data_IF_013742221902
#
_entry.id   IF_013742221902
#
_cell.length_a   1.000
_cell.length_b   1.000
_cell.length_c   1.000
_cell.angle_alpha   90.00
_cell.angle_beta   90.00
_cell.angle_gamma   90.00
#
_symmetry.space_group_name_H-M   'P 1'
#
loop_
_entity.id
_entity.type
_entity.pdbx_description
1 polymer ?
#
# COMPACT_ATOMS: atom_id res chain seq x y z
N UNK A 1 9.05 -8.49 -44.97
CA UNK A 1 8.82 -9.11 -43.72
C UNK A 1 8.94 -8.85 -42.61
N UNK A 2 9.78 -7.70 -41.74
CA UNK A 2 9.91 -6.98 -41.02
C UNK A 2 9.23 -5.41 -40.13
N UNK A 3 8.72 -5.47 -41.55
CA UNK A 3 7.53 -3.74 -41.45
C UNK A 3 6.23 -4.10 -41.23
N UNK A 4 5.18 -5.93 -41.84
CA UNK A 4 4.68 -5.94 -41.63
C UNK A 4 4.51 -6.65 -39.99
N UNK A 5 5.44 -7.10 -39.61
CA UNK A 5 5.14 -7.50 -38.01
C UNK A 5 5.07 -6.28 -37.03
N UNK A 6 5.72 -5.10 -37.78
CA UNK A 6 5.63 -3.97 -36.76
C UNK A 6 4.24 -3.18 -36.62
N UNK A 7 3.65 -3.19 -37.56
CA UNK A 7 1.90 -2.97 -37.81
C UNK A 7 1.44 -3.60 -37.04
N UNK A 8 1.19 -4.72 -36.93
CA UNK A 8 0.43 -5.77 -36.34
C UNK A 8 0.62 -5.66 -34.73
N UNK A 9 1.81 -5.43 -34.23
CA UNK A 9 1.91 -4.98 -33.35
C UNK A 9 1.55 -3.59 -32.54
N UNK A 10 1.60 -2.78 -33.48
CA UNK A 10 0.82 -1.57 -33.07
C UNK A 10 0.02 -1.13 -33.06
N UNK A 11 -1.20 -2.10 -33.72
CA UNK A 11 -2.58 -2.64 -33.65
C UNK A 11 -3.00 -3.55 -32.52
N UNK A 12 -2.02 -4.21 -31.96
CA UNK A 12 -2.68 -4.85 -30.61
C UNK A 12 -2.49 -4.27 -29.39
N UNK A 13 -1.06 -2.99 -29.79
CA UNK A 13 -0.97 -2.06 -28.39
C UNK A 13 -2.45 -1.43 -28.25
N UNK A 14 -2.92 -0.42 -29.52
CA UNK A 14 -4.14 0.19 -29.82
C UNK A 14 -5.16 -0.15 -29.13
N UNK A 15 -5.78 -1.71 -29.52
CA UNK A 15 -6.50 -2.43 -29.16
C UNK A 15 -6.56 -2.42 -27.23
N UNK A 16 -5.48 -2.65 -26.60
CA UNK A 16 -5.39 -3.55 -25.57
C UNK A 16 -5.39 -1.84 -24.83
N UNK A 17 -5.28 -0.52 -25.06
CA UNK A 17 -5.63 0.95 -25.06
C UNK A 17 -6.72 1.04 -24.81
N UNK A 18 -7.06 0.95 -25.91
CA UNK A 18 -8.52 1.65 -25.94
C UNK A 18 -10.02 0.26 -25.00
N UNK A 19 -9.42 -1.35 -25.21
CA UNK A 19 -10.09 -1.85 -23.97
C UNK A 19 -10.13 -1.71 -22.59
N UNK A 20 -8.75 -1.30 -22.10
CA UNK A 20 -8.27 -0.84 -21.08
C UNK A 20 -9.33 0.34 -20.29
N UNK A 21 -9.07 1.17 -21.30
CA UNK A 21 -9.93 2.65 -21.49
C UNK A 21 -11.10 2.54 -21.17
N UNK A 22 -11.25 1.61 -21.96
CA UNK A 22 -13.06 1.72 -21.86
C UNK A 22 -13.59 1.00 -20.45
N UNK A 23 -12.85 -0.39 -20.55
CA UNK A 23 -13.65 -1.37 -18.77
C UNK A 23 -13.13 0.09 -17.74
N UNK A 24 -12.19 0.19 -17.70
CA UNK A 24 -12.06 1.69 -16.37
C UNK A 24 -13.07 2.73 -16.48
N UNK A 25 -13.59 3.27 -17.69
CA UNK A 25 -14.43 4.36 -17.83
C UNK A 25 -15.75 3.40 -17.72
N UNK A 26 -16.13 2.62 -17.94
CA UNK A 26 -17.39 1.71 -17.20
C UNK A 26 -17.59 1.87 -16.03
N UNK A 27 -16.42 1.20 -15.06
CA UNK A 27 -16.11 0.72 -13.55
C UNK A 27 -16.57 2.43 -12.66
N UNK A 28 -15.90 3.66 -13.77
CA UNK A 28 -16.04 4.71 -13.23
C UNK A 28 -17.83 5.01 -13.39
N UNK A 29 -17.95 5.04 -14.43
CA UNK A 29 -19.51 5.51 -14.40
C UNK A 29 -20.13 4.63 -13.59
N UNK A 30 -20.22 3.10 -13.46
CA UNK A 30 -21.00 2.48 -12.59
C UNK A 30 -20.63 2.91 -11.25
N UNK A 31 -19.81 3.37 -10.97
CA UNK A 31 -19.74 3.53 -9.32
C UNK A 31 -19.75 5.12 -8.99
N UNK A 32 -19.52 6.12 -10.02
CA UNK A 32 -20.11 7.60 -9.81
C UNK A 32 -21.64 7.32 -10.49
N UNK A 33 -22.53 6.92 -10.63
CA UNK A 33 -23.88 6.75 -11.23
C UNK A 33 -24.56 6.21 -9.98
N UNK A 34 -24.20 5.19 -9.41
CA UNK A 34 -24.84 4.58 -8.05
C UNK A 34 -24.57 4.99 -6.69
N UNK A 35 -25.67 5.57 -6.01
CA UNK A 35 -25.63 6.06 -4.88
C UNK A 35 -25.39 5.18 -3.87
N UNK A 36 -25.25 3.84 -3.61
CA UNK A 36 -24.69 3.03 -2.96
C UNK A 36 -23.03 3.08 -3.28
N UNK A 37 -22.80 3.10 -4.44
CA UNK A 37 -21.16 3.09 -4.75
C UNK A 37 -20.56 4.01 -4.16
N UNK A 38 -21.26 5.14 -4.62
CA UNK A 38 -20.91 6.75 -4.57
C UNK A 38 -20.51 7.27 -2.91
N UNK A 39 -21.16 6.78 -2.34
CA UNK A 39 -21.59 7.28 -0.60
C UNK A 39 -20.62 6.92 0.03
N UNK A 40 -19.76 5.85 -0.43
CA UNK A 40 -18.50 4.70 0.64
C UNK A 40 -17.44 5.52 -0.09
N UNK A 41 -17.16 6.40 -0.75
CA UNK A 41 -15.67 7.34 -1.07
C UNK A 41 -16.36 8.91 -0.28
N UNK A 42 -17.19 9.35 -0.42
CA UNK A 42 -17.04 10.54 0.07
C UNK A 42 -18.55 11.35 0.38
N UNK A 43 -18.50 12.41 1.03
CA UNK A 43 -19.59 12.58 0.78
C UNK A 43 -20.18 14.09 -0.14
N UNK A 44 -21.84 13.94 -0.12
CA UNK A 44 -22.41 14.16 -1.55
C UNK A 44 -21.93 15.56 -2.24
N UNK A 45 -21.09 16.58 -1.58
CA UNK A 45 -20.46 18.06 -2.05
C UNK A 45 -19.61 17.68 -3.32
N UNK A 46 -18.37 16.93 -2.67
CA UNK A 46 -17.03 16.15 -3.28
C UNK A 46 -17.70 15.75 -4.09
N UNK A 47 -18.66 14.67 -4.31
CA UNK A 47 -19.36 13.71 -5.39
C UNK A 47 -20.09 14.78 -6.50
N UNK A 48 -20.51 15.90 -6.60
CA UNK A 48 -21.10 16.83 -7.26
C UNK A 48 -19.95 17.24 -8.24
N UNK A 49 -18.84 17.51 -7.26
CA UNK A 49 -17.52 17.83 -8.13
C UNK A 49 -17.26 16.79 -9.18
N UNK A 50 -16.64 15.66 -8.65
CA UNK A 50 -16.56 14.65 -9.72
C UNK A 50 -17.05 14.42 -10.71
N UNK A 51 -18.40 14.47 -10.39
CA UNK A 51 -19.33 14.36 -11.44
C UNK A 51 -19.22 15.30 -12.54
N UNK A 52 -19.05 17.13 -12.19
CA UNK A 52 -18.91 17.77 -13.06
C UNK A 52 -17.37 17.26 -13.88
N UNK A 53 -16.61 16.90 -12.98
CA UNK A 53 -15.03 16.76 -13.54
C UNK A 53 -15.17 15.94 -14.90
N UNK A 54 -16.33 14.85 -14.87
CA UNK A 54 -16.56 13.97 -15.50
C UNK A 54 -17.92 14.60 -16.84
N UNK A 55 -18.22 15.63 -16.58
CA UNK A 55 -19.00 16.05 -17.63
C UNK A 55 -20.62 15.99 -17.48
N UNK A 56 -20.93 15.19 -16.37
CA UNK A 56 -22.20 15.05 -15.90
C UNK A 56 -22.73 16.04 -14.94
N UNK A 57 -23.97 16.02 -14.53
CA UNK A 57 -24.82 17.29 -13.21
C UNK A 57 -25.41 16.29 -12.56
N UNK A 58 -25.25 17.35 -11.29
CA UNK A 58 -26.70 16.35 -10.16
C UNK A 58 -27.86 17.26 -9.97
N UNK A 59 -29.13 16.63 -10.18
CA UNK A 59 -30.27 17.36 -10.05
C UNK A 59 -30.97 17.14 -8.63
N UNK A 60 -31.22 17.51 -8.07
CA UNK A 60 -32.02 17.31 -6.51
C UNK A 60 -33.58 17.03 -7.10
N UNK A 61 -34.31 16.10 -6.78
CA UNK A 61 -35.68 16.05 -6.81
C UNK A 61 -36.96 16.71 -5.97
N UNK A 62 -37.86 16.54 -6.39
CA UNK A 62 -38.54 17.46 -5.47
C UNK A 62 -38.49 16.45 -4.01
N UNK A 63 -38.67 15.80 -4.11
CA UNK A 63 -38.15 14.83 -2.61
C UNK A 63 -36.97 14.79 -2.32
N UNK A 64 -36.07 15.58 -2.17
CA UNK A 64 -34.66 15.75 -2.37
C UNK A 64 -33.54 14.54 -2.13
N UNK A 65 -34.05 13.51 -3.11
CA UNK A 65 -33.16 13.11 -3.76
C UNK A 65 -32.28 13.22 -5.07
N UNK A 66 -31.32 12.87 -4.75
CA UNK A 66 -30.19 13.65 -5.77
C UNK A 66 -30.12 12.73 -7.15
N UNK A 67 -30.09 12.90 -7.92
CA UNK A 67 -29.96 12.51 -9.28
C UNK A 67 -28.76 12.42 -10.10
N UNK A 68 -28.09 11.28 -10.53
CA UNK A 68 -27.03 11.72 -11.08
C UNK A 68 -26.84 11.74 -12.77
N UNK A 69 -26.65 12.82 -13.44
CA UNK A 69 -26.72 12.22 -14.75
C UNK A 69 -25.52 12.60 -15.52
N UNK A 70 -24.75 11.38 -15.44
CA UNK A 70 -23.57 10.86 -16.32
C UNK A 70 -23.47 10.30 -17.78
N UNK A 71 -22.85 11.11 -18.60
CA UNK A 71 -23.49 10.86 -19.89
C UNK A 71 -21.70 9.07 -19.85
N UNK A 72 -22.20 8.41 -19.95
CA UNK A 72 -21.32 6.86 -20.63
C UNK A 72 -20.10 7.59 -21.50
N UNK A 73 -20.31 8.33 -22.71
CA UNK A 73 -19.20 8.92 -23.77
C UNK A 73 -18.42 9.79 -23.05
N UNK A 74 -19.34 10.71 -22.48
CA UNK A 74 -18.20 11.76 -21.50
C UNK A 74 -17.16 11.09 -20.23
N UNK A 75 -17.64 10.48 -19.71
CA UNK A 75 -16.65 9.54 -18.82
C UNK A 75 -15.64 8.86 -19.51
N UNK A 76 -16.01 7.96 -20.91
CA UNK A 76 -15.05 7.92 -21.55
C UNK A 76 -13.66 8.47 -22.31
N UNK A 77 -14.68 9.59 -23.12
CA UNK A 77 -13.48 10.56 -23.68
C UNK A 77 -12.25 11.09 -22.69
N UNK A 78 -13.15 11.36 -21.18
CA UNK A 78 -12.14 12.17 -20.06
C UNK A 78 -11.18 10.95 -19.41
N UNK A 79 -11.45 10.00 -19.17
CA UNK A 79 -10.69 8.51 -18.74
C UNK A 79 -9.33 8.50 -19.71
N UNK A 80 -9.73 8.36 -21.40
CA UNK A 80 -9.13 8.15 -22.37
C UNK A 80 -7.88 9.19 -22.54
N UNK A 81 -8.91 10.43 -22.22
CA UNK A 81 -7.76 11.19 -22.87
C UNK A 81 -6.79 11.94 -21.58
N UNK A 82 -7.10 11.32 -20.16
CA UNK A 82 -6.19 11.47 -19.04
C UNK A 82 -4.82 10.52 -19.29
N UNK A 83 -5.43 9.29 -19.68
CA UNK A 83 -4.40 8.39 -20.01
C UNK A 83 -3.38 8.34 -20.95
N UNK A 84 -3.75 9.12 -22.30
CA UNK A 84 -3.54 9.54 -23.40
C UNK A 84 -2.27 10.89 -22.67
N UNK A 85 -2.62 11.70 -22.05
CA UNK A 85 -1.84 12.71 -21.20
C UNK A 85 -0.78 12.58 -20.71
N UNK A 86 -1.29 11.09 -19.14
CA UNK A 86 0.09 10.35 -19.22
C UNK A 86 1.15 9.89 -19.73
N UNK A 87 0.57 9.33 -21.34
CA UNK A 87 1.59 8.76 -22.05
C UNK A 87 2.75 9.63 -22.91
N UNK A 88 1.49 10.78 -23.40
CA UNK A 88 2.47 12.55 -23.78
C UNK A 88 3.63 12.98 -22.71
N UNK A 89 2.94 12.84 -21.31
CA UNK A 89 3.89 13.06 -20.25
C UNK A 89 5.19 12.56 -20.28
N UNK A 90 4.80 10.71 -20.53
CA UNK A 90 6.18 10.07 -20.27
C UNK A 90 6.93 10.53 -21.13
N UNK A 91 6.38 10.18 -22.28
CA UNK A 91 7.30 10.18 -23.61
C UNK A 91 8.39 11.71 -23.59
N UNK A 92 7.37 12.69 -23.42
CA UNK A 92 8.11 14.17 -23.38
C UNK A 92 9.12 14.52 -21.98
N UNK A 93 8.80 14.05 -20.95
CA UNK A 93 10.03 13.32 -20.20
C UNK A 93 11.26 12.67 -20.29
N UNK A 94 10.91 11.82 -20.92
CA UNK A 94 11.89 10.21 -21.68
C UNK A 94 12.39 10.92 -22.84
N UNK A 95 11.99 11.78 -23.51
CA UNK A 95 13.19 12.26 -24.44
C UNK A 95 14.03 13.17 -24.27
N UNK A 96 13.21 13.86 -23.21
CA UNK A 96 13.67 15.46 -22.68
C UNK A 96 15.32 14.60 -22.09
N UNK A 97 15.10 13.64 -20.97
CA UNK A 97 16.57 13.08 -20.75
C UNK A 97 17.36 12.34 -21.41
N UNK A 98 17.07 12.11 -22.60
CA UNK A 98 17.83 11.76 -23.38
C UNK A 98 18.60 12.92 -24.48
N UNK A 99 18.02 14.13 -24.40
CA UNK A 99 18.93 15.40 -24.89
C UNK A 99 19.98 15.63 -23.74
N UNK A 100 19.61 15.91 -22.56
CA UNK A 100 20.53 15.84 -21.78
C UNK A 100 21.52 14.93 -21.52
N UNK A 101 21.25 13.82 -21.45
CA UNK A 101 22.60 12.61 -22.02
C UNK A 101 22.89 12.57 -23.21
N UNK A 102 22.39 13.02 -23.94
CA UNK A 102 23.41 12.88 -25.56
C UNK A 102 24.71 13.30 -25.79
N UNK A 103 24.27 14.78 -24.86
CA UNK A 103 25.40 15.43 -24.73
C UNK A 103 26.89 15.06 -23.92
N UNK A 104 26.31 13.85 -23.28
CA UNK A 104 27.53 13.26 -22.33
C UNK A 104 27.58 11.83 -23.14
N UNK A 105 26.80 10.99 -24.05
CA UNK A 105 26.86 9.83 -24.61
C UNK A 105 27.61 9.91 -25.62
N UNK A 106 27.90 10.64 -26.42
CA UNK A 106 28.82 10.57 -27.51
C UNK A 106 30.63 9.77 -27.52
N UNK A 107 30.29 10.06 -26.07
CA UNK A 107 31.66 9.25 -25.09
C UNK A 107 31.80 7.38 -25.33
N UNK A 108 31.02 6.80 -25.21
CA UNK A 108 30.41 5.18 -24.64
C UNK A 108 29.47 4.74 -25.07
N UNK A 109 29.82 3.89 -26.31
CA UNK A 109 28.96 2.66 -26.62
C UNK A 109 27.67 2.24 -26.91
N UNK A 110 27.29 2.04 -27.73
CA UNK A 110 25.78 1.22 -28.46
C UNK A 110 25.61 0.37 -27.39
N UNK A 111 24.86 0.24 -26.04
CA UNK A 111 24.42 -0.63 -25.71
C UNK A 111 22.63 -0.12 -25.91
N UNK A 112 22.03 -1.75 -26.27
CA UNK A 112 20.40 -1.77 -26.22
C UNK A 112 19.81 -1.17 -25.49
N UNK A 113 19.34 0.00 -26.13
CA UNK A 113 18.18 0.96 -25.44
C UNK A 113 17.43 0.39 -26.48
N UNK A 114 16.43 -0.65 -26.35
CA UNK A 114 14.91 -0.59 -26.76
C UNK A 114 14.02 0.55 -26.56
N UNK A 115 13.73 1.39 -27.55
CA UNK A 115 12.57 2.71 -26.75
C UNK A 115 11.61 1.74 -27.34
N UNK A 116 10.38 1.68 -26.21
CA UNK A 116 9.26 1.22 -26.49
C UNK A 116 8.40 2.44 -27.11
N UNK A 117 7.44 2.18 -28.43
CA UNK A 117 6.96 2.62 -29.25
C UNK A 117 5.87 3.46 -28.24
N UNK A 118 5.46 4.82 -28.67
CA UNK A 118 3.99 5.46 -28.27
C UNK A 118 2.88 4.74 -27.90
N UNK A 119 2.78 3.78 -28.70
CA UNK A 119 1.76 2.94 -28.52
C UNK A 119 2.03 1.66 -27.56
N UNK A 120 2.93 0.86 -27.35
CA UNK A 120 3.58 0.74 -26.22
C UNK A 120 3.20 1.20 -24.97
N UNK A 121 3.77 1.95 -25.20
CA UNK A 121 3.82 3.13 -23.68
C UNK A 121 2.17 2.93 -22.98
N UNK A 122 1.12 3.36 -24.10
CA UNK A 122 -0.12 3.72 -23.94
C UNK A 122 -0.88 2.77 -23.42
N UNK A 123 -0.20 1.07 -24.15
CA UNK A 123 -1.21 -0.20 -24.15
C UNK A 123 -0.82 -0.08 -22.39
N UNK A 124 0.57 0.01 -22.33
CA UNK A 124 0.91 -0.51 -21.06
C UNK A 124 -0.03 0.03 -19.70
N UNK A 125 0.25 1.93 -19.61
CA UNK A 125 -0.42 2.51 -18.65
C UNK A 125 -2.17 2.27 -18.62
N UNK A 126 -2.23 1.92 -19.88
CA UNK A 126 -4.00 1.70 -20.06
C UNK A 126 -4.28 -0.18 -19.00
N UNK A 127 -3.21 -0.50 -19.24
CA UNK A 127 -3.34 -2.29 -18.88
C UNK A 127 -3.81 -2.63 -17.67
N UNK A 128 -3.69 -1.84 -16.76
CA UNK A 128 -4.25 -2.31 -15.27
C UNK A 128 -5.80 -1.86 -15.36
N UNK A 129 -6.32 -1.39 -16.61
CA UNK A 129 -7.81 -0.66 -16.48
C UNK A 129 -8.39 -2.31 -16.86
N UNK A 130 -7.92 -3.19 -17.35
CA UNK A 130 -8.36 -4.51 -17.89
C UNK A 130 -8.97 -5.27 -16.15
N UNK A 131 -8.71 -5.07 -15.13
CA UNK A 131 -8.57 -5.57 -13.86
C UNK A 131 -10.34 -4.74 -13.55
N UNK A 132 -10.52 -3.68 -13.65
CA UNK A 132 -12.23 -2.78 -14.62
C UNK A 132 -12.82 -3.80 -14.94
N UNK A 133 -12.37 -4.62 -15.41
CA UNK A 133 -13.50 -5.99 -16.38
C UNK A 133 -13.99 -7.07 -15.13
N UNK A 134 -13.28 -6.88 -14.99
CA UNK A 134 -13.47 -8.40 -13.81
C UNK A 134 -14.37 -7.52 -12.48
N UNK A 135 -14.08 -6.40 -12.12
CA UNK A 135 -14.91 -5.82 -11.16
C UNK A 135 -16.39 -5.84 -11.47
N UNK A 136 -16.23 -5.25 -12.74
CA UNK A 136 -17.55 -4.87 -13.22
C UNK A 136 -18.52 -6.56 -13.88
N UNK A 137 -17.51 -7.23 -13.90
CA UNK A 137 -18.51 -9.00 -14.18
C UNK A 137 -19.05 -9.13 -12.97
N UNK A 138 -18.37 -9.26 -11.73
CA UNK A 138 -18.50 -9.73 -10.35
C UNK A 138 -19.89 -8.69 -9.92
N UNK A 139 -19.83 -7.43 -10.47
CA UNK A 139 -20.52 -6.03 -9.65
C UNK A 139 -21.87 -6.78 -10.69
N UNK A 140 -21.84 -7.05 -11.86
CA UNK A 140 -23.17 -6.90 -12.97
C UNK A 140 -23.53 -8.90 -12.10
N UNK A 141 -22.90 -9.98 -12.05
CA UNK A 141 -23.26 -10.84 -11.80
C UNK A 141 -23.73 -10.96 -10.17
N UNK A 142 -23.26 -9.77 -9.14
CA UNK A 142 -24.19 -10.32 -7.61
C UNK A 142 -25.16 -10.35 -7.49
N UNK A 143 -25.88 -9.51 -8.58
CA UNK A 143 -27.42 -9.55 -8.12
C UNK A 143 -27.91 -10.75 -8.60
N UNK A 144 -27.79 -11.81 -9.28
CA UNK A 144 -27.93 -12.70 -9.72
C UNK A 144 -27.70 -13.98 -8.75
N UNK A 145 -26.74 -14.16 -7.78
CA UNK A 145 -26.48 -14.55 -6.55
C UNK A 145 -27.73 -14.70 -5.72
N UNK A 146 -28.24 -13.22 -5.87
CA UNK A 146 -29.76 -13.02 -4.29
C UNK A 146 -29.35 -12.96 -3.21
N UNK A 147 -27.80 -13.27 -3.10
CA UNK A 147 -27.26 -12.74 -1.65
C UNK A 147 -26.99 -11.29 -1.42
N UNK A 148 -27.34 -10.03 -0.55
CA UNK A 148 -27.92 -9.39 0.23
C UNK A 148 -26.39 -9.26 0.76
N UNK A 149 -25.70 -10.17 1.21
CA UNK A 149 -24.67 -9.71 1.97
C UNK A 149 -23.39 -9.45 0.93
N UNK A 150 -23.55 -10.04 -0.43
CA UNK A 150 -22.61 -10.14 -1.74
C UNK A 150 -22.62 -9.06 -2.24
N UNK A 151 -23.69 -8.38 -2.69
CA UNK A 151 -23.69 -7.25 -2.85
C UNK A 151 -23.00 -6.25 -2.19
N UNK A 152 -23.51 -5.84 -0.76
CA UNK A 152 -22.77 -5.20 -0.04
C UNK A 152 -21.49 -5.40 0.35
N UNK A 153 -20.75 -6.76 0.24
CA UNK A 153 -19.26 -6.79 0.35
C UNK A 153 -19.01 -6.48 -1.16
N UNK A 154 -18.76 -6.60 -2.24
CA UNK A 154 -18.66 -5.84 -3.46
C UNK A 154 -18.83 -4.33 -3.48
N UNK A 155 -19.69 -3.57 -2.68
CA UNK A 155 -19.83 -2.42 -2.51
C UNK A 155 -18.94 -1.63 -1.31
N UNK A 156 -18.90 -2.34 -0.25
CA UNK A 156 -18.08 -1.71 0.29
C UNK A 156 -16.39 -2.28 -0.18
N UNK A 157 -16.26 -2.97 -0.75
CA UNK A 157 -14.76 -3.43 -1.41
C UNK A 157 -14.52 -2.32 -2.74
N UNK A 158 -15.20 -1.37 -2.97
CA UNK A 158 -15.07 -0.79 -4.61
C UNK A 158 -14.01 0.24 -4.42
N UNK A 159 -13.94 0.65 -3.82
CA UNK A 159 -12.85 1.89 -2.87
C UNK A 159 -11.67 1.24 -3.06
N UNK A 160 -11.28 -0.15 -2.34
CA UNK A 160 -10.16 -0.74 -2.60
C UNK A 160 -9.58 -1.42 -4.18
N UNK A 161 -10.63 -1.79 -4.47
CA UNK A 161 -10.53 -1.94 -6.00
C UNK A 161 -10.28 -1.04 -6.74
N UNK A 162 -10.95 0.04 -7.06
CA UNK A 162 -10.42 1.50 -7.59
C UNK A 162 -9.06 2.03 -7.18
N UNK A 163 -8.77 1.85 -6.02
CA UNK A 163 -7.14 2.31 -5.70
C UNK A 163 -5.95 1.30 -6.10
N UNK A 164 -6.54 -0.03 -5.75
CA UNK A 164 -5.52 -0.52 -6.53
C UNK A 164 -5.03 -0.62 -8.10
N UNK A 165 -6.02 -0.38 -8.84
CA UNK A 165 -6.26 -0.19 -10.16
C UNK A 165 -5.50 1.41 -10.96
N UNK A 166 -6.07 2.54 -9.86
CA UNK A 166 -5.35 3.80 -10.31
C UNK A 166 -3.69 3.77 -9.35
N UNK A 167 -3.32 3.00 -8.46
CA UNK A 167 -1.79 3.11 -7.87
C UNK A 167 -1.20 2.04 -9.09
N UNK A 168 -2.10 0.99 -9.74
CA UNK A 168 -1.02 0.07 -10.67
C UNK A 168 -1.07 1.01 -12.05
N UNK A 169 -1.87 1.71 -12.25
CA UNK A 169 -1.79 3.08 -13.69
C UNK A 169 -0.69 3.76 -12.95
N UNK A 170 -0.03 4.19 -12.08
CA UNK A 170 0.37 5.14 -11.83
C UNK A 170 1.79 4.56 -11.52
N UNK A 171 1.93 3.65 -11.05
CA UNK A 171 3.41 2.69 -11.12
C UNK A 171 3.52 2.54 -12.87
N UNK A 172 2.45 1.95 -13.56
CA UNK A 172 3.52 1.98 -14.51
C UNK A 172 3.39 3.01 -15.55
N UNK A 173 3.15 3.91 -15.22
CA UNK A 173 3.27 5.32 -15.66
C UNK A 173 4.38 5.85 -15.04
N UNK A 174 4.97 5.30 -13.94
CA UNK A 174 6.29 6.01 -13.40
C UNK A 174 7.02 5.00 -13.62
N UNK A 175 7.19 3.60 -14.03
CA UNK A 175 8.19 2.93 -14.79
C UNK A 175 8.29 3.51 -15.89
N UNK A 176 8.10 3.75 -16.73
CA UNK A 176 8.12 4.59 -17.99
C UNK A 176 8.80 5.82 -17.74
N UNK A 177 9.02 6.54 -16.80
CA UNK A 177 10.25 7.93 -16.92
C UNK A 177 10.84 7.21 -15.89
N UNK A 178 11.06 6.17 -15.53
CA UNK A 178 12.69 6.04 -14.43
C UNK A 178 13.10 4.59 -15.25
N UNK A 179 14.40 5.84 -15.48
CA UNK A 179 15.68 5.14 -16.30
C UNK A 179 16.21 3.92 -15.18
N UNK A 180 15.37 2.88 -15.24
CA UNK A 180 16.25 1.63 -15.01
C UNK A 180 17.46 1.11 -15.99
N UNK A 181 18.19 2.11 -16.17
CA UNK A 181 19.76 2.11 -15.88
C UNK A 181 20.33 1.02 -14.65
N UNK A 182 20.28 -0.66 -14.95
CA UNK A 182 20.38 -1.21 -14.29
C UNK A 182 21.96 -1.00 -13.17
N UNK A 183 20.99 -0.30 -11.67
CA UNK A 183 21.54 0.25 -10.46
C UNK A 183 23.12 -0.53 -10.53
N UNK A 184 23.58 -0.60 -11.12
CA UNK A 184 24.70 -1.95 -10.91
C UNK A 184 25.63 -1.58 -9.55
N UNK A 185 25.94 -2.47 -8.68
CA UNK A 185 26.09 -2.67 -7.32
C UNK A 185 27.48 -2.02 -6.88
N UNK A 186 27.99 -1.56 -7.94
CA UNK A 186 29.17 -0.41 -7.68
C UNK A 186 28.63 1.10 -7.42
N UNK A 187 27.63 1.28 -8.04
CA UNK A 187 27.13 2.86 -7.31
C UNK A 187 26.66 2.56 -5.98
N UNK A 188 25.88 1.31 -5.41
CA UNK A 188 25.20 1.12 -4.37
C UNK A 188 26.53 1.25 -3.04
N UNK A 189 27.94 1.77 -3.62
CA UNK A 189 28.96 1.85 -2.73
C UNK A 189 29.33 3.21 -2.56
N UNK A 190 28.27 3.70 -3.00
CA UNK A 190 27.66 5.46 -2.34
C UNK A 190 27.44 5.83 -0.76
N UNK A 191 28.20 6.42 -0.31
CA UNK A 191 28.39 6.19 1.42
C UNK A 191 26.96 6.25 2.03
N UNK A 192 27.21 5.28 3.15
CA UNK A 192 26.09 5.85 4.10
C UNK A 192 25.35 6.82 4.34
N UNK A 193 24.66 7.60 3.74
CA UNK A 193 23.70 8.93 3.77
C UNK A 193 23.31 9.38 5.53
N UNK A 194 24.72 9.37 6.35
CA UNK A 194 24.51 9.96 7.43
C UNK A 194 23.43 10.43 7.55
N UNK A 195 23.83 12.17 7.33
CA UNK A 195 22.82 13.10 7.08
C UNK A 195 21.47 12.95 6.53
N UNK A 196 21.33 12.12 5.42
CA UNK A 196 19.75 11.37 5.50
C UNK A 196 19.45 10.63 6.16
N UNK A 197 19.34 9.89 6.87
CA UNK A 197 19.45 9.24 8.02
C UNK A 197 19.02 9.46 9.50
N UNK A 198 20.30 10.93 9.22
CA UNK A 198 20.23 11.45 10.80
C UNK A 198 18.76 12.95 10.72
N UNK A 199 18.62 13.00 9.05
CA UNK A 199 17.44 13.97 9.05
C UNK A 199 15.90 13.12 9.15
N UNK A 200 15.98 12.17 9.32
CA UNK A 200 14.73 10.78 8.92
C UNK A 200 14.91 11.03 10.98
N UNK A 201 15.93 10.40 11.10
CA UNK A 201 15.45 10.56 12.86
C UNK A 201 15.17 11.78 13.79
N UNK A 202 15.71 12.60 13.28
CA UNK A 202 15.02 14.16 13.60
C UNK A 202 14.16 14.11 13.40
N UNK A 203 13.27 13.81 11.91
CA UNK A 203 11.85 13.61 12.09
C UNK A 203 11.28 12.74 12.82
N UNK A 204 11.53 11.72 13.10
CA UNK A 204 11.14 10.83 13.87
C UNK A 204 10.45 11.48 14.93
N UNK A 205 11.66 11.97 15.65
CA UNK A 205 11.88 12.52 17.56
C UNK A 205 10.86 13.61 17.33
N UNK A 206 10.66 14.71 16.00
CA UNK A 206 9.76 15.68 15.88
C UNK A 206 8.17 15.08 15.73
N UNK A 207 7.99 14.24 14.97
CA UNK A 207 6.57 13.36 14.78
C UNK A 207 6.66 12.89 16.21
N UNK A 208 6.86 12.32 16.76
CA UNK A 208 6.58 11.85 18.05
C UNK A 208 6.20 12.77 19.32
N UNK A 209 6.90 13.82 18.67
CA UNK A 209 6.53 14.83 19.92
C UNK A 209 5.20 15.38 20.08
N UNK A 210 5.13 15.66 18.30
CA UNK A 210 3.94 16.34 17.67
C UNK A 210 2.80 15.33 18.16
N UNK A 211 3.07 14.23 17.77
CA UNK A 211 1.74 12.96 18.53
C UNK A 211 1.56 13.04 19.87
N UNK A 212 2.45 12.88 20.83
CA UNK A 212 2.35 12.74 21.63
C UNK A 212 1.27 13.95 22.42
N UNK A 213 2.09 14.51 22.22
CA UNK A 213 1.52 16.56 22.37
C UNK A 213 0.02 16.64 21.95
N UNK A 214 -0.26 16.29 20.58
CA UNK A 214 -1.72 16.62 20.38
C UNK A 214 -2.36 15.13 21.12
N UNK A 215 -1.99 13.87 21.65
CA UNK A 215 -2.39 12.81 22.42
C UNK A 215 -2.81 13.38 23.88
N UNK A 216 -2.06 13.75 24.28
CA UNK A 216 -1.76 14.36 26.01
C UNK A 216 -2.86 15.42 26.04
N UNK A 217 -3.22 16.70 25.02
CA UNK A 217 -3.99 17.56 24.74
C UNK A 217 -5.55 16.63 24.80
N UNK A 218 -5.63 15.79 24.07
CA UNK A 218 -7.10 15.16 24.04
C UNK A 218 -7.32 14.36 25.48
N UNK A 219 -6.29 13.77 26.09
CA UNK A 219 -6.22 13.23 27.59
C UNK A 219 -6.35 14.03 28.60
N UNK A 220 -5.53 15.43 28.34
CA UNK A 220 -6.06 16.49 29.41
C UNK A 220 -7.43 17.20 29.23
N UNK A 221 -7.81 17.06 28.16
CA UNK A 221 -9.12 17.62 27.74
C UNK A 221 -10.10 16.70 28.13
N UNK A 222 -10.36 15.37 28.39
CA UNK A 222 -11.14 14.13 28.65
C UNK A 222 -11.86 14.17 27.57
N UNK A 223 -10.97 13.74 26.10
CA UNK A 223 -10.97 13.82 25.03
C UNK A 223 -10.69 12.15 24.39
N UNK A 224 -10.73 11.66 25.36
CA UNK A 224 -10.04 9.88 25.13
C UNK A 224 -11.42 8.90 24.91
N UNK A 225 -13.06 9.21 24.23
CA UNK A 225 -13.95 8.70 23.83
C UNK A 225 -14.02 6.73 23.92
N UNK A 226 -13.29 6.31 24.04
CA UNK A 226 -13.91 5.02 24.21
C UNK A 226 -12.67 4.05 25.62
N UNK A 227 -13.48 3.02 25.64
CA UNK A 227 -13.08 2.02 27.06
C UNK A 227 -12.18 1.21 26.52
N UNK A 228 -11.99 1.20 24.97
CA UNK A 228 -10.64 0.33 24.60
C UNK A 228 -9.32 0.29 25.94
N UNK A 229 -9.23 1.79 24.95
CA UNK A 229 -7.87 2.91 26.28
C UNK A 229 -7.69 2.27 26.88
N UNK A 230 -8.59 2.32 28.05
CA UNK A 230 -8.37 2.25 30.08
C UNK A 230 -8.52 0.33 29.87
N UNK A 231 -8.63 0.00 29.03
CA UNK A 231 -8.99 -1.87 29.32
C UNK A 231 -7.63 -2.12 28.67
N UNK A 232 -6.66 -1.65 27.55
CA UNK A 232 -5.26 -1.66 27.73
C UNK A 232 -4.87 -1.57 29.31
N UNK A 233 -4.68 -0.65 29.25
CA UNK A 233 -4.27 -0.33 31.22
C UNK A 233 -4.48 -0.80 32.05
N UNK A 234 -5.55 -1.73 32.08
CA UNK A 234 -5.97 -2.24 33.17
C UNK A 234 -5.41 -3.67 32.80
N UNK A 235 -5.66 -4.32 31.48
CA UNK A 235 -4.63 -5.51 31.72
C UNK A 235 -3.08 -5.73 31.93
N UNK A 236 -2.49 -4.34 31.47
CA UNK A 236 -1.32 -4.36 32.35
C UNK A 236 -1.38 -4.66 33.45
N UNK A 237 -1.94 -3.79 34.10
CA UNK A 237 -1.84 -3.45 35.45
C UNK A 237 -2.34 -4.57 36.57
N UNK A 238 -3.69 -5.61 35.51
CA UNK A 238 -3.95 -6.88 36.40
C UNK A 238 -2.89 -7.99 36.00
N UNK A 239 -2.11 -7.83 34.84
CA UNK A 239 -0.91 -9.18 34.87
C UNK A 239 -0.25 -9.02 35.86
N UNK A 240 0.74 -7.36 35.86
CA UNK A 240 1.76 -7.85 36.94
C UNK A 240 0.92 -7.73 38.60
N UNK A 241 -0.15 -7.49 39.08
CA UNK A 241 -0.99 -7.68 39.92
C UNK A 241 -1.13 -8.91 40.07
N UNK A 242 -1.04 -9.86 38.91
CA UNK A 242 -0.65 -11.60 39.40
C UNK A 242 -2.43 -11.68 39.45
N UNK A 243 -3.60 -10.37 38.86
CA UNK A 243 -4.67 -11.22 38.67
C UNK A 243 -4.99 -11.60 36.61
N UNK A 244 -4.26 -11.55 36.18
CA UNK A 244 -4.46 -12.41 35.04
C UNK A 244 -4.48 -11.30 33.84
N UNK A 245 -5.54 -12.10 32.63
CA UNK A 245 -6.30 -10.84 31.57
C UNK A 245 -7.74 -10.48 32.09
N UNK A 246 -7.76 -10.46 33.28
CA UNK A 246 -9.27 -10.18 33.68
C UNK A 246 -9.30 -8.70 33.34
N UNK A 247 -10.70 -8.50 32.89
CA UNK A 247 -11.00 -7.20 32.12
C UNK A 247 -12.43 -6.41 33.29
N UNK A 248 -12.21 -5.46 33.18
CA UNK A 248 -13.61 -5.40 34.14
C UNK A 248 -14.58 -4.95 33.22
N UNK A 249 -14.66 -4.16 31.84
CA UNK A 249 -14.93 -3.61 30.57
C UNK A 249 -15.52 -4.98 29.63
N UNK A 250 -14.84 -5.69 29.87
CA UNK A 250 -15.41 -6.64 29.27
C UNK A 250 -15.52 -8.33 30.19
N UNK A 251 -17.14 -8.75 29.97
CA UNK A 251 -17.49 -9.84 31.48
C UNK A 251 -16.75 -10.73 30.82
N UNK A 252 -15.43 -11.32 31.68
CA UNK A 252 -14.72 -12.76 31.04
C UNK A 252 -13.17 -12.24 30.99
N UNK A 253 -12.48 -12.89 30.03
CA UNK A 253 -11.02 -13.33 29.94
C UNK A 253 -11.02 -12.37 28.75
N UNK A 254 -9.89 -11.71 28.55
CA UNK A 254 -9.76 -10.50 27.58
C UNK A 254 -9.56 -11.38 26.26
N UNK A 255 -8.47 -12.63 26.29
CA UNK A 255 -8.21 -13.06 25.39
C UNK A 255 -9.28 -13.68 24.41
N UNK A 256 -10.48 -14.05 24.80
CA UNK A 256 -12.00 -14.34 24.55
C UNK A 256 -12.48 -13.56 22.91
N UNK A 257 -12.31 -12.05 23.01
CA UNK A 257 -12.53 -11.21 22.09
C UNK A 257 -11.37 -11.35 20.69
N UNK A 258 -10.41 -11.42 21.31
CA UNK A 258 -9.12 -10.69 20.36
C UNK A 258 -7.40 -11.43 20.67
N UNK A 259 -6.98 -12.40 20.14
CA UNK A 259 -6.28 -13.10 20.80
C UNK A 259 -4.93 -11.60 20.53
N UNK A 260 -4.76 -10.73 21.33
CA UNK A 260 -3.40 -9.80 21.19
C UNK A 260 -2.89 -9.87 22.37
N UNK A 261 -1.82 -9.75 22.53
CA UNK A 261 -0.78 -9.89 23.36
C UNK A 261 0.50 -9.41 23.40
N UNK A 262 0.54 -8.67 22.29
CA UNK A 262 1.67 -7.30 22.05
C UNK A 262 1.91 -6.93 22.87
N UNK A 263 0.97 -5.59 23.48
CA UNK A 263 0.89 -4.96 24.64
C UNK A 263 1.81 -5.18 26.03
N UNK A 264 1.93 -6.78 25.47
CA UNK A 264 2.50 -6.98 27.43
C UNK A 264 3.96 -7.07 27.11
N UNK A 265 4.56 -6.53 25.74
CA UNK A 265 5.96 -6.06 25.71
C UNK A 265 5.71 -4.39 26.09
N UNK A 266 5.41 -3.76 26.96
CA UNK A 266 5.27 -2.55 27.35
C UNK A 266 5.50 -2.81 28.73
N UNK A 267 5.21 -4.32 29.23
CA UNK A 267 4.90 -4.32 30.88
C UNK A 267 6.15 -3.82 31.29
N UNK A 268 7.10 -4.23 31.31
CA UNK A 268 8.22 -3.63 31.99
C UNK A 268 8.29 -1.88 31.88
N UNK A 269 8.34 -1.18 30.98
CA UNK A 269 7.78 0.19 31.20
C UNK A 269 6.78 0.88 31.78
N UNK A 270 5.68 0.17 32.04
CA UNK A 270 4.32 0.43 32.73
C UNK A 270 4.66 0.72 34.01
N UNK A 271 5.28 -1.10 34.67
CA UNK A 271 5.40 -1.06 35.66
C UNK A 271 6.54 0.33 36.07
N UNK A 272 7.53 0.67 35.27
CA UNK A 272 8.19 2.13 36.03
C UNK A 272 7.53 3.41 35.72
N UNK A 273 6.62 3.76 35.18
CA UNK A 273 5.21 4.66 34.52
C UNK A 273 3.80 4.00 34.41
N UNK A 274 3.01 3.46 35.16
CA UNK A 274 1.52 3.26 34.82
C UNK A 274 0.86 4.84 34.32
N UNK A 275 1.17 4.64 33.62
CA UNK A 275 0.15 5.76 33.01
C UNK A 275 0.01 5.53 31.32
N UNK A 276 -1.41 5.78 31.22
CA UNK A 276 -2.04 6.12 29.64
C UNK A 276 -1.39 6.60 28.55
N UNK A 277 -0.47 7.89 29.10
CA UNK A 277 0.49 8.25 27.82
C UNK A 277 1.43 7.61 27.91
N UNK A 278 2.00 6.60 28.80
CA UNK A 278 3.24 6.47 28.70
C UNK A 278 3.03 4.94 27.19
N UNK A 279 1.95 4.01 27.18
CA UNK A 279 1.06 3.32 26.16
C UNK A 279 0.95 4.24 24.98
N UNK A 280 0.36 5.04 25.07
CA UNK A 280 0.11 6.15 23.61
C UNK A 280 1.18 6.37 23.19
N UNK A 281 2.19 6.99 23.87
CA UNK A 281 3.48 7.55 23.67
C UNK A 281 4.19 6.25 22.99
N UNK A 282 4.30 4.86 23.50
CA UNK A 282 4.75 4.08 22.76
C UNK A 282 3.81 3.49 21.51
N UNK A 283 2.54 3.85 21.11
CA UNK A 283 1.96 3.43 20.02
C UNK A 283 2.40 4.53 19.31
N UNK A 284 2.93 5.65 19.41
CA UNK A 284 2.89 6.73 18.48
C UNK A 284 4.75 6.57 17.77
N UNK A 285 5.16 6.35 18.75
CA UNK A 285 6.74 6.29 18.50
C UNK A 285 6.67 5.05 17.80
N UNK A 286 6.05 3.49 18.13
CA UNK A 286 6.08 1.71 16.83
C UNK A 286 5.71 2.65 15.62
N UNK A 287 4.74 3.53 15.40
CA UNK A 287 4.92 4.24 13.78
C UNK A 287 5.32 5.11 13.56
N UNK A 288 6.21 5.82 14.28
CA UNK A 288 7.49 6.52 13.95
C UNK A 288 8.75 5.83 13.71
N UNK A 289 8.43 4.71 14.30
CA UNK A 289 10.09 4.12 13.92
C UNK A 289 10.00 3.33 12.88
N UNK A 290 9.36 2.79 11.96
CA UNK A 290 8.93 2.00 10.98
C UNK A 290 9.69 3.11 9.86
N UNK A 291 9.74 4.57 10.07
CA UNK A 291 10.22 5.12 9.02
C UNK A 291 12.07 4.78 8.68
N UNK A 292 12.59 3.98 9.54
CA UNK A 292 13.84 3.12 9.65
C UNK A 292 13.76 2.31 8.38
N UNK A 293 13.28 1.16 8.78
CA UNK A 293 12.92 0.06 7.60
C UNK A 293 12.53 0.47 6.36
N UNK A 294 11.74 1.65 6.28
CA UNK A 294 11.26 2.21 5.00
C UNK A 294 12.07 2.87 4.50
N UNK A 295 13.27 3.77 4.80
CA UNK A 295 14.20 4.34 4.49
C UNK A 295 15.34 2.91 4.26
N UNK A 296 15.68 1.88 4.57
CA UNK A 296 16.68 1.06 5.06
C UNK A 296 16.10 -0.23 3.44
N UNK A 297 14.56 -0.43 3.44
CA UNK A 297 14.08 -0.69 2.43
C UNK A 297 14.21 0.41 1.14
N UNK A 298 14.03 1.15 0.58
CA UNK A 298 13.96 1.95 -0.16
C UNK A 298 15.19 2.46 -0.67
N UNK A 299 15.96 2.84 0.11
CA UNK A 299 17.77 2.63 0.24
C UNK A 299 18.48 1.68 -0.75
N UNK A 300 18.08 0.03 -0.33
CA UNK A 300 18.26 -0.66 -0.98
C UNK A 300 18.03 -0.81 -2.15
N UNK A 301 16.65 -0.48 -2.52
CA UNK A 301 15.64 -0.79 -4.27
C UNK A 301 16.08 0.92 -5.10
N UNK A 302 16.62 1.85 -4.42
CA UNK A 302 16.47 2.77 -5.18
C UNK A 302 18.32 3.05 -5.29
N UNK A 303 19.29 2.80 -4.96
CA UNK A 303 20.35 3.43 -4.63
C UNK A 303 20.41 4.49 -4.24
N UNK A 304 19.81 5.28 -3.38
CA UNK A 304 19.85 6.85 -3.40
C UNK A 304 19.33 6.93 -1.80
N UNK A 305 19.88 7.60 -1.09
CA UNK A 305 19.87 7.87 0.23
C UNK A 305 18.70 9.16 0.03
N UNK A 306 18.67 9.89 -0.79
CA UNK A 306 17.75 10.81 -0.72
C UNK A 306 16.26 10.25 -1.39
N UNK A 307 16.27 9.86 -2.27
CA UNK A 307 15.04 8.60 -2.34
C UNK A 307 14.55 7.91 -1.34
N UNK A 308 15.59 6.86 -0.48
CA UNK A 308 14.88 6.51 0.92
C UNK A 308 14.51 7.80 1.73
N UNK A 309 15.32 8.73 1.72
CA UNK A 309 14.82 9.73 3.10
C UNK A 309 13.16 10.54 2.36
N UNK A 310 12.91 10.92 1.57
CA UNK A 310 12.01 10.84 0.91
C UNK A 310 10.95 10.28 1.03
N UNK A 311 10.84 9.13 0.98
CA UNK A 311 9.95 7.74 0.82
C UNK A 311 9.68 7.50 2.55
N UNK A 312 10.89 7.60 3.27
CA UNK A 312 10.85 7.66 5.27
C UNK A 312 9.76 9.04 5.38
N UNK A 313 10.08 10.18 4.80
CA UNK A 313 9.77 11.13 5.36
C UNK A 313 7.65 11.66 4.85
N UNK A 314 7.74 10.79 3.77
CA UNK A 314 6.25 9.95 3.16
C UNK A 314 5.65 9.14 3.86
N UNK A 315 6.45 8.30 4.93
CA UNK A 315 5.56 7.21 5.79
C UNK A 315 5.02 8.59 7.06
N UNK A 316 5.94 9.14 7.74
CA UNK A 316 5.80 10.17 8.60
C UNK A 316 4.57 11.13 8.51
N UNK A 317 4.15 11.44 7.34
CA UNK A 317 3.09 12.58 6.37
C UNK A 317 2.04 11.29 6.42
N UNK A 318 2.12 10.24 5.96
CA UNK A 318 0.94 9.22 5.83
C UNK A 318 -0.14 9.48 6.67
N UNK A 319 -1.23 10.50 5.62
CA UNK A 319 -2.50 10.16 6.39
C UNK A 319 -3.10 8.92 7.33
N UNK A 320 -3.22 7.75 6.79
CA UNK A 320 -3.55 6.80 7.30
C UNK A 320 -3.09 6.42 8.74
N UNK A 321 -1.16 6.79 8.76
CA UNK A 321 -0.85 7.05 10.03
C UNK A 321 -1.37 7.45 10.82
N UNK A 322 -1.86 9.13 10.39
CA UNK A 322 -2.03 9.60 11.53
C UNK A 322 -3.35 9.62 12.11
N UNK A 323 -4.04 9.42 11.22
CA UNK A 323 -5.57 8.28 11.69
C UNK A 323 -5.50 7.34 12.68
N UNK A 324 -4.53 6.48 12.40
CA UNK A 324 -3.93 5.46 13.49
C UNK A 324 -3.87 5.23 14.50
N UNK A 325 -2.98 6.55 15.04
CA UNK A 325 -2.39 7.54 15.96
C UNK A 325 -3.21 7.81 16.63
N UNK A 326 -3.99 9.32 15.94
CA UNK A 326 -4.87 10.28 16.42
C UNK A 326 -6.69 9.95 15.91
N UNK A 327 -7.02 8.85 15.64
CA UNK A 327 -8.37 9.30 15.56
C UNK A 327 -9.64 9.35 17.06
N UNK A 328 -9.73 10.99 16.39
CA UNK A 328 -10.51 11.64 17.02
C UNK A 328 -11.69 10.84 17.36
N UNK A 329 -12.58 9.93 16.40
CA UNK A 329 -13.76 9.75 16.66
C UNK A 329 -14.24 8.19 17.26
N UNK A 330 -12.99 7.05 17.61
CA UNK A 330 -13.34 5.99 17.87
C UNK A 330 -12.58 5.78 18.78
N UNK A 331 -11.28 5.07 18.31
CA UNK A 331 -9.85 4.44 19.40
C UNK A 331 -8.80 5.45 19.46
N UNK A 332 -8.20 5.84 20.55
CA UNK A 332 -6.99 6.62 20.60
C UNK A 332 -5.57 5.68 20.47
N UNK A 333 -5.82 4.49 21.54
CA UNK A 333 -4.85 3.45 21.71
C UNK A 333 -5.40 2.67 20.94
N UNK A 334 -4.51 1.67 20.06
CA UNK A 334 -4.57 0.84 19.10
C UNK A 334 -3.13 0.25 19.51
N UNK A 335 -3.82 -1.54 19.52
CA UNK A 335 -2.27 -2.54 20.13
C UNK A 335 -2.03 -2.76 18.33
N UNK A 336 -2.55 -2.54 17.14
CA UNK A 336 -1.95 -2.61 15.78
C UNK A 336 -0.73 -2.06 15.92
N UNK A 337 -0.52 -0.56 16.43
CA UNK A 337 0.89 0.49 16.19
C UNK A 337 1.75 -0.15 16.47
N UNK A 338 1.94 -1.33 17.78
CA UNK A 338 2.84 -2.03 18.20
C UNK A 338 3.39 -3.32 17.57
N UNK A 339 2.34 -3.30 16.33
CA UNK A 339 2.58 -5.21 15.33
C UNK A 339 3.39 -3.99 14.08
N UNK A 340 3.53 -3.17 13.70
CA UNK A 340 4.10 -2.12 12.61
C UNK A 340 5.40 -2.47 12.65
N UNK A 341 6.18 -2.04 13.43
CA UNK A 341 7.48 -1.92 13.52
C UNK A 341 8.02 -3.83 13.14
N UNK A 342 7.69 -4.48 13.45
CA UNK A 342 7.75 -5.66 13.40
C UNK A 342 7.59 -6.51 12.41
N UNK A 343 6.55 -5.35 11.50
CA UNK A 343 6.13 -6.56 10.47
C UNK A 343 6.92 -5.71 9.05
N UNK A 344 7.31 -4.29 9.40
CA UNK A 344 8.34 -3.81 8.07
C UNK A 344 9.72 -4.15 8.55
N UNK A 345 10.58 -4.53 9.96
CA UNK A 345 11.22 -4.89 9.40
C UNK A 345 11.56 -6.52 9.34
N UNK A 346 10.37 -7.71 9.51
CA UNK A 346 9.92 -8.82 9.06
C UNK A 346 10.12 -8.71 7.73
N UNK A 347 9.55 -7.57 6.46
CA UNK A 347 9.62 -7.67 5.36
C UNK A 347 11.57 -7.28 5.27
N UNK A 348 12.18 -6.35 5.77
CA UNK A 348 13.23 -5.77 5.36
C UNK A 348 14.58 -7.04 5.98
N UNK A 349 14.27 -7.57 6.47
CA UNK A 349 15.06 -9.35 6.85
C UNK A 349 14.52 -10.33 5.96
N UNK A 350 13.32 -10.40 5.25
CA UNK A 350 13.03 -11.20 4.51
C UNK A 350 13.74 -11.02 3.24
N UNK A 351 13.93 -9.82 2.68
CA UNK A 351 14.31 -9.35 1.69
C UNK A 351 15.75 -9.62 1.63
N UNK A 352 16.06 -9.36 2.55
CA UNK A 352 18.20 -10.04 2.94
C UNK A 352 17.97 -11.07 3.45
N UNK A 353 17.13 -11.98 3.10
CA UNK A 353 17.14 -13.32 2.98
C UNK A 353 17.73 -13.51 4.30
N UNK A 354 17.13 -13.23 5.47
CA UNK A 354 17.50 -13.31 6.78
C UNK A 354 16.21 -13.93 7.30
N UNK A 355 15.83 -15.42 7.30
CA UNK A 355 14.49 -15.85 7.51
C UNK A 355 14.15 -16.29 8.27
N UNK A 356 15.33 -16.37 9.32
CA UNK A 356 15.16 -16.81 10.78
C UNK A 356 14.57 -15.23 11.46
N UNK A 357 15.31 -14.26 11.35
CA UNK A 357 14.74 -12.72 11.76
C UNK A 357 13.24 -12.46 11.42
N UNK A 358 13.37 -13.15 10.31
CA UNK A 358 12.39 -12.42 9.57
C UNK A 358 11.32 -13.32 10.12
N UNK A 359 10.85 -14.65 10.14
CA UNK A 359 9.88 -15.98 11.22
C UNK A 359 9.79 -14.86 12.52
N UNK A 360 10.76 -14.88 12.87
CA UNK A 360 10.91 -14.26 14.59
C UNK A 360 10.14 -12.88 14.72
N UNK A 361 10.03 -11.83 13.96
CA UNK A 361 9.68 -10.32 13.74
C UNK A 361 8.05 -10.64 13.10
N UNK A 362 7.52 -11.72 12.18
CA UNK A 362 6.25 -11.54 11.96
C UNK A 362 5.70 -12.30 12.89
N UNK A 363 6.19 -13.38 13.56
CA UNK A 363 5.65 -14.37 15.02
C UNK A 363 5.08 -13.44 15.80
N UNK A 364 5.69 -12.20 16.13
CA UNK A 364 5.62 -10.85 17.16
C UNK A 364 4.97 -10.23 16.63
N UNK A 365 5.03 -9.70 15.30
CA UNK A 365 3.52 -9.02 14.94
C UNK A 365 2.07 -9.73 14.73
N UNK A 366 2.21 -10.97 14.30
CA UNK A 366 1.29 -11.90 14.94
C UNK A 366 0.28 -11.98 15.88
N UNK A 367 0.92 -11.62 17.07
CA UNK A 367 0.45 -11.58 18.27
C UNK A 367 -0.57 -10.03 18.42
N UNK A 368 0.04 -9.55 17.46
CA UNK A 368 -0.74 -8.36 17.89
C UNK A 368 -2.38 -8.37 17.65
N UNK A 369 -2.35 -8.85 16.75
CA UNK A 369 -4.29 -9.18 16.72
C UNK A 369 -4.35 -10.47 15.34
N UNK A 370 -5.71 -11.35 15.26
CA UNK A 370 -5.80 -12.10 14.77
C UNK A 370 -6.14 -11.54 13.10
N UNK A 371 -6.32 -10.66 13.01
CA UNK A 371 -6.30 -10.03 11.55
C UNK A 371 -4.77 -9.67 10.94
N UNK A 372 -3.64 -10.00 11.33
CA UNK A 372 -2.51 -9.37 11.39
C UNK A 372 -2.01 -10.40 10.16
N UNK A 373 -2.76 -12.06 10.45
CA UNK A 373 -2.57 -13.39 9.77
C UNK A 373 -2.78 -12.93 7.90
N UNK A 374 -3.66 -12.10 8.13
CA UNK A 374 -4.12 -11.81 6.53
C UNK A 374 -3.10 -11.17 5.94
N UNK A 375 -2.26 -10.29 6.26
CA UNK A 375 -1.27 -9.14 6.46
C UNK A 375 -0.04 -9.88 6.44
N UNK A 376 0.28 -10.89 7.12
CA UNK A 376 1.35 -11.56 6.95
C UNK A 376 1.57 -12.47 6.11
N UNK A 377 0.15 -13.28 5.85
CA UNK A 377 0.19 -14.02 4.77
C UNK A 377 0.23 -13.95 3.18
N UNK A 378 -0.40 -12.25 2.88
CA UNK A 378 -0.28 -11.85 1.74
C UNK A 378 0.90 -11.66 1.50
N UNK A 379 2.08 -11.11 3.03
CA UNK A 379 3.15 -10.89 2.47
C UNK A 379 4.22 -12.40 1.91
N UNK A 380 3.81 -13.28 2.60
CA UNK A 380 4.14 -14.55 2.05
C UNK A 380 3.78 -15.02 0.78
N UNK A 381 2.72 -14.51 0.42
CA UNK A 381 2.43 -14.79 -0.86
C UNK A 381 2.99 -13.82 -1.60
N UNK A 382 2.93 -12.87 -2.06
CA UNK A 382 4.02 -12.09 -2.50
C UNK A 382 5.17 -12.49 -2.94
N UNK A 383 5.95 -12.08 -1.70
CA UNK A 383 7.44 -13.06 -2.08
C UNK A 383 7.29 -14.47 -2.50
N UNK A 384 6.35 -15.55 -2.50
CA UNK A 384 6.50 -16.46 -2.62
C UNK A 384 6.24 -16.18 -4.43
N UNK A 385 5.44 -15.28 -5.29
CA UNK A 385 4.94 -14.98 -6.56
C UNK A 385 6.18 -14.33 -7.17
N UNK A 386 6.94 -13.47 -6.66
CA UNK A 386 8.01 -12.94 -7.20
C UNK A 386 9.24 -13.98 -7.27
N UNK A 387 9.48 -14.89 -6.28
CA UNK A 387 10.21 -15.38 -6.25
C UNK A 387 10.26 -16.85 -7.94
N UNK A 388 8.79 -17.07 -7.17
CA UNK A 388 8.71 -18.04 -8.94
C UNK A 388 8.89 -17.18 -9.84
N UNK A 389 8.45 -16.11 -10.35
CA UNK A 389 8.46 -15.41 -11.60
C UNK A 389 9.73 -15.06 -11.77
N UNK A 390 10.88 -15.27 -10.45
CA UNK A 390 12.33 -14.96 -10.65
C UNK A 390 12.90 -16.39 -11.84
N UNK A 391 12.13 -17.09 -10.98
CA UNK A 391 13.04 -19.09 -11.37
C UNK A 391 12.26 -18.96 -13.15
N UNK A 392 11.11 -18.45 -13.25
CA UNK A 392 11.08 -18.97 -14.74
C UNK A 392 11.44 -17.86 -15.56
N UNK A 393 11.74 -17.23 -15.33
CA UNK A 393 12.81 -16.11 -15.66
C UNK A 393 13.89 -16.23 -16.20
N UNK A 394 14.89 -17.03 -15.16
CA UNK A 394 16.14 -17.73 -14.98
C UNK A 394 16.34 -19.27 -16.03
N UNK A 395 14.81 -19.82 -15.95
CA UNK A 395 15.49 -21.22 -16.77
C UNK A 395 15.75 -20.61 -18.56
N UNK A 396 15.68 -19.64 -18.69
CA UNK A 396 15.84 -19.08 -19.76
C UNK A 396 17.59 -18.84 -20.35
N UNK A 397 17.88 -18.74 -19.21
CA UNK A 397 19.72 -18.27 -19.24
C UNK A 397 20.53 -19.05 -18.23
N UNK A 398 21.40 -20.20 -18.55
CA UNK A 398 22.56 -20.21 -17.79
C UNK A 398 22.22 -21.06 -15.55
N UNK A 399 22.69 -22.34 -15.73
CA UNK A 399 22.69 -22.73 -14.55
C UNK A 399 24.15 -22.45 -13.99
N UNK A 400 24.07 -22.26 -13.06
CA UNK A 400 25.32 -22.68 -11.97
C UNK A 400 24.24 -22.80 -10.35
N UNK A 401 25.03 -24.05 -10.18
CA UNK A 401 24.34 -24.92 -9.04
C UNK A 401 24.30 -24.37 -7.34
N UNK A 402 24.81 -23.53 -7.25
CA UNK A 402 24.24 -22.67 -5.88
C UNK A 402 23.20 -21.95 -5.58
N UNK A 403 22.93 -20.66 -6.55
CA UNK A 403 21.83 -20.16 -6.20
C UNK A 403 20.38 -20.34 -6.29
N UNK A 404 20.30 -21.84 -6.64
CA UNK A 404 18.80 -22.54 -7.22
C UNK A 404 18.67 -23.07 -5.57
N UNK A 405 19.62 -23.70 -5.04
CA UNK A 405 19.02 -23.57 -3.31
C UNK A 405 18.94 -22.94 -2.04
N UNK A 406 19.08 -21.57 -2.38
CA UNK A 406 18.83 -20.61 -1.57
C UNK A 406 17.90 -20.51 -2.13
N UNK A 407 17.18 -20.15 -3.61
CA UNK A 407 16.25 -19.66 -4.27
C UNK A 407 15.05 -20.71 -3.93
N UNK A 408 15.29 -21.71 -3.90
CA UNK A 408 14.59 -23.10 -3.42
C UNK A 408 14.35 -23.07 -2.12
N UNK A 409 15.09 -22.46 -0.56
CA UNK A 409 15.09 -22.66 0.56
C UNK A 409 13.46 -21.42 0.57
N UNK A 410 13.97 -19.97 0.25
CA UNK A 410 13.32 -19.10 0.41
C UNK A 410 11.75 -19.02 0.11
N UNK A 411 11.39 -19.72 -1.19
CA UNK A 411 10.38 -20.22 -1.58
C UNK A 411 9.57 -20.87 -0.88
N UNK A 412 9.97 -22.18 -0.30
CA UNK A 412 9.40 -22.79 0.58
C UNK A 412 9.02 -22.16 1.94
N UNK A 413 9.80 -21.22 2.52
CA UNK A 413 9.90 -20.40 3.81
C UNK A 413 8.59 -19.78 3.32
N UNK A 414 8.57 -18.90 2.33
CA UNK A 414 7.26 -18.07 2.06
C UNK A 414 6.12 -18.47 1.99
N UNK A 415 6.06 -19.75 1.56
CA UNK A 415 4.83 -20.82 1.44
C UNK A 415 4.62 -21.02 2.47
N UNK A 416 5.74 -21.15 3.72
CA UNK A 416 5.37 -21.53 4.53
C UNK A 416 4.69 -20.82 5.98
N UNK A 417 5.33 -19.45 5.61
CA UNK A 417 4.70 -18.13 6.29
C UNK A 417 3.11 -18.05 5.89
N UNK A 418 3.01 -18.15 4.13
CA UNK A 418 1.39 -18.19 3.81
C UNK A 418 0.45 -19.17 4.63
N UNK A 419 0.93 -20.24 4.58
CA UNK A 419 0.49 -21.57 5.23
C UNK A 419 0.31 -21.56 6.73
N UNK A 420 0.95 -20.82 7.53
CA UNK A 420 1.59 -20.77 8.63
C UNK A 420 0.09 -19.61 9.72
N UNK A 421 0.18 -18.55 8.57
CA UNK A 421 -0.82 -17.25 8.92
C UNK A 421 -2.54 -18.23 8.19
N UNK A 422 -2.30 -19.31 7.65
CA UNK A 422 -3.95 -19.38 7.60
C UNK A 422 -4.34 -20.60 8.48
N UNK A 423 -3.55 -21.09 9.18
CA UNK A 423 -3.80 -21.72 10.70
C UNK A 423 -3.68 -20.63 11.95
N UNK A 424 -2.83 -20.03 12.01
CA UNK A 424 -2.65 -19.24 13.06
C UNK A 424 -4.32 -18.34 13.35
#
# INVERSE_FOLDING_TARGET
>A
MSTIHKSRSGLVSWGLFLLGSLLLSGMICTVMSDANLSLVFWPNDIHEFFISCLGGDTTKSVSGVSQTNLPAASVFLRVTGALLGLTILSHWLASSKRQTNAAQVEAKSKASFRSLSFSSRAAAIARPGLFSGVWLAVWFAAPLVSQISFIAFVATTTPYALTLILASILNEWLSQISDTSAITPESATAGFGRMELAIVIIAIFVWEAMSFWMNERLYAGLLVPHGDSAMYEEHLWNVWHGKGFRSYLDQGLFLGEHIQVIHLLLLPLHMLFPSYLTMEACASFSLAICAIPVFSIARRHSGSSRAAMWLALGWLLFFPMHYLDIAIDLKTLRPSCYGMPFLFWGIDFAERRKLWRSSLFFLIALSTQEDFSLVVGSIGLVLFLCQWQARTGVSSENSARDPEKQLTLFSKWSLGVLLFSIIY
#
